data_IF_316905420730
#
_entry.id   IF_316905420730
#
_cell.length_a   1.000
_cell.length_b   1.000
_cell.length_c   1.000
_cell.angle_alpha   90.00
_cell.angle_beta   90.00
_cell.angle_gamma   90.00
#
_symmetry.space_group_name_H-M   'P 1'
#
loop_
_entity.id
_entity.type
_entity.pdbx_description
1 polymer ?
#
# COMPACT_ATOMS: atom_id res chain seq x y z
N UNK A 1 48.91 16.95 -17.41
CA UNK A 1 50.29 17.07 -17.23
C UNK A 1 49.98 17.45 -15.82
N UNK A 2 50.47 16.96 -14.35
CA UNK A 2 49.63 17.16 -12.92
C UNK A 2 50.32 18.23 -12.75
N UNK A 3 51.50 18.53 -12.34
CA UNK A 3 52.03 19.49 -12.21
C UNK A 3 51.34 21.28 -12.47
N UNK A 4 51.36 21.32 -13.91
CA UNK A 4 51.08 22.52 -14.12
C UNK A 4 49.50 22.82 -14.03
N UNK A 5 48.43 21.43 -13.38
CA UNK A 5 47.70 21.74 -12.89
C UNK A 5 47.47 22.30 -11.89
N UNK A 6 48.39 22.15 -10.85
CA UNK A 6 48.51 22.57 -9.60
C UNK A 6 49.24 23.71 -9.12
N UNK A 7 49.55 24.45 -10.67
CA UNK A 7 50.09 25.87 -10.13
C UNK A 7 49.09 26.66 -9.73
N UNK A 8 48.00 26.61 -10.33
CA UNK A 8 47.07 27.86 -9.22
C UNK A 8 46.62 27.50 -8.04
N UNK A 9 46.64 26.33 -7.59
CA UNK A 9 46.87 26.01 -5.56
C UNK A 9 48.46 26.69 -4.95
N UNK A 10 47.58 27.52 -4.22
CA UNK A 10 48.30 28.05 -3.13
C UNK A 10 49.34 27.23 -2.10
N UNK A 11 50.06 26.84 -2.64
CA UNK A 11 51.02 25.49 -2.28
C UNK A 11 52.41 26.10 -2.01
N UNK A 12 52.08 25.90 -0.14
CA UNK A 12 53.12 26.80 1.00
C UNK A 12 54.52 25.83 1.07
N UNK A 13 54.74 24.55 0.16
CA UNK A 13 55.95 24.01 0.58
C UNK A 13 57.41 24.21 -0.03
N UNK A 14 58.08 24.37 0.42
CA UNK A 14 59.27 24.93 0.14
C UNK A 14 60.69 23.76 0.81
N UNK A 15 61.75 23.74 -0.17
CA UNK A 15 62.00 24.28 -1.44
C UNK A 15 61.47 23.08 -2.70
N UNK A 16 61.95 23.83 -3.80
CA UNK A 16 60.94 23.45 -5.24
C UNK A 16 61.54 21.51 -5.31
N UNK A 17 62.09 21.12 -4.80
CA UNK A 17 62.47 19.64 -4.65
C UNK A 17 61.21 18.88 -3.59
N UNK A 18 61.46 19.49 -2.23
CA UNK A 18 60.29 18.71 -1.56
C UNK A 18 58.75 19.44 -2.23
N UNK A 19 58.52 19.95 -2.99
CA UNK A 19 57.37 20.96 -3.64
C UNK A 19 57.29 19.32 -4.49
N UNK A 20 58.32 18.94 -5.29
CA UNK A 20 57.63 18.33 -6.54
C UNK A 20 57.47 16.92 -5.95
N UNK A 21 58.02 16.65 -5.01
CA UNK A 21 58.17 15.20 -3.99
C UNK A 21 56.62 14.98 -3.53
N UNK A 22 55.88 16.64 -2.95
CA UNK A 22 54.50 16.45 -2.01
C UNK A 22 53.71 15.95 -3.67
N UNK A 23 54.27 16.85 -4.65
CA UNK A 23 53.28 16.46 -5.91
C UNK A 23 53.00 15.48 -6.66
N UNK A 24 54.16 14.86 -6.43
CA UNK A 24 54.48 13.69 -6.72
C UNK A 24 53.49 12.48 -5.99
N UNK A 25 53.59 12.38 -5.00
CA UNK A 25 52.91 11.87 -3.97
C UNK A 25 51.33 11.78 -4.12
N UNK A 26 50.75 13.21 -3.99
CA UNK A 26 49.39 13.32 -4.65
C UNK A 26 49.22 12.79 -5.86
N UNK A 27 49.84 12.97 -6.57
CA UNK A 27 49.45 12.28 -8.18
C UNK A 27 49.37 10.99 -8.12
N UNK A 28 50.13 10.28 -7.24
CA UNK A 28 50.17 8.79 -6.52
C UNK A 28 48.85 8.50 -6.31
N UNK A 29 48.28 9.56 -5.15
CA UNK A 29 47.38 8.90 -4.37
C UNK A 29 46.50 9.04 -5.12
N UNK A 30 46.04 9.97 -6.10
CA UNK A 30 44.82 9.89 -7.21
C UNK A 30 44.90 9.20 -8.05
N UNK A 31 45.80 8.68 -8.58
CA UNK A 31 46.44 7.77 -9.84
C UNK A 31 45.82 5.92 -8.96
N UNK A 32 46.09 6.25 -7.53
CA UNK A 32 45.95 4.74 -7.27
C UNK A 32 44.06 4.81 -6.54
N UNK A 33 43.44 5.66 -6.15
CA UNK A 33 42.25 6.37 -5.57
C UNK A 33 41.44 6.60 -7.19
N UNK A 34 41.45 6.27 -8.00
CA UNK A 34 41.17 6.42 -9.54
C UNK A 34 41.24 4.82 -9.84
N UNK A 35 42.20 4.49 -10.00
CA UNK A 35 42.56 2.84 -9.94
C UNK A 35 41.61 1.75 -9.48
N UNK A 36 41.80 2.02 -7.95
CA UNK A 36 40.73 1.18 -7.11
C UNK A 36 39.32 1.50 -7.10
N UNK A 37 39.08 2.74 -7.45
CA UNK A 37 37.44 3.11 -8.12
C UNK A 37 37.00 2.52 -9.08
N UNK A 38 38.17 2.53 -9.86
CA UNK A 38 37.65 2.01 -11.20
C UNK A 38 37.67 0.25 -11.37
N UNK A 39 37.94 -0.26 -10.47
CA UNK A 39 38.37 -1.82 -9.89
C UNK A 39 37.72 -2.05 -7.98
N UNK A 40 36.59 -1.61 -7.74
CA UNK A 40 36.12 -1.56 -6.33
C UNK A 40 35.63 -3.04 -6.65
N UNK A 41 34.80 -3.26 -7.72
CA UNK A 41 34.55 -4.96 -7.77
C UNK A 41 35.69 -6.01 -7.79
N UNK A 42 36.97 -5.80 -8.57
CA UNK A 42 37.54 -6.74 -8.13
C UNK A 42 38.92 -6.81 -6.86
N UNK A 43 38.94 -5.65 -6.47
CA UNK A 43 39.90 -5.82 -5.27
C UNK A 43 38.65 -5.71 -4.40
N UNK A 44 38.07 -5.41 -4.38
CA UNK A 44 37.07 -6.03 -2.91
C UNK A 44 36.05 -6.59 -2.83
N UNK A 45 36.41 -8.02 -2.63
CA UNK A 45 35.56 -9.25 -2.84
C UNK A 45 33.63 -9.24 -2.20
N UNK A 46 33.74 -8.50 -0.85
CA UNK A 46 32.84 -7.75 -0.13
C UNK A 46 31.92 -7.19 -0.62
N UNK A 47 32.63 -5.65 -1.48
CA UNK A 47 31.77 -4.53 -2.34
C UNK A 47 31.32 -5.65 -3.90
N UNK A 48 32.69 -6.59 -4.58
CA UNK A 48 31.40 -7.65 -5.22
C UNK A 48 30.54 -7.69 -5.12
N UNK A 49 30.27 -8.93 -4.12
CA UNK A 49 29.22 -9.43 -3.54
C UNK A 49 28.03 -8.70 -3.56
N UNK A 50 28.46 -7.37 -2.70
CA UNK A 50 26.96 -6.57 -2.54
C UNK A 50 26.63 -6.04 -4.09
N UNK A 51 27.48 -5.99 -5.04
CA UNK A 51 26.92 -5.44 -6.25
C UNK A 51 26.16 -6.84 -7.05
N UNK A 52 26.51 -7.99 -6.66
CA UNK A 52 25.91 -9.43 -7.95
C UNK A 52 24.64 -8.85 -7.24
N UNK A 53 24.62 -9.12 -5.81
CA UNK A 53 23.36 -9.15 -5.49
C UNK A 53 21.98 -8.34 -5.52
N UNK A 54 23.09 -7.00 -5.42
CA UNK A 54 21.56 -5.71 -6.31
C UNK A 54 21.44 -6.05 -8.11
N UNK A 55 22.42 -6.68 -8.03
CA UNK A 55 22.11 -6.60 -10.17
C UNK A 55 21.21 -7.88 -9.80
N UNK A 56 21.07 -9.07 -9.46
CA UNK A 56 20.51 -10.29 -9.08
C UNK A 56 19.36 -9.69 -8.47
N UNK A 57 19.08 -9.02 -7.44
CA UNK A 57 17.72 -8.60 -7.11
C UNK A 57 17.02 -7.41 -7.98
N UNK A 58 17.54 -6.67 -8.58
CA UNK A 58 16.83 -6.34 -9.92
C UNK A 58 16.48 -7.15 -10.66
N UNK A 59 17.52 -7.83 -11.25
CA UNK A 59 16.86 -8.64 -12.49
C UNK A 59 15.61 -9.75 -12.05
N UNK A 60 15.46 -10.20 -10.78
CA UNK A 60 14.23 -11.06 -9.91
C UNK A 60 13.42 -9.78 -10.18
N UNK A 61 13.22 -8.36 -9.42
CA UNK A 61 12.08 -7.67 -9.34
C UNK A 61 11.66 -7.41 -10.87
N UNK A 62 12.80 -7.57 -11.90
CA UNK A 62 12.07 -6.42 -13.34
C UNK A 62 11.32 -7.88 -13.85
N UNK A 63 11.40 -8.95 -13.32
CA UNK A 63 10.98 -10.43 -14.12
C UNK A 63 9.88 -10.73 -13.21
N UNK A 64 9.36 -10.45 -11.61
CA UNK A 64 8.61 -10.24 -11.04
C UNK A 64 7.26 -9.02 -11.65
N UNK A 65 8.11 -7.93 -12.07
CA UNK A 65 6.93 -7.00 -12.40
C UNK A 65 6.27 -7.27 -14.02
N UNK A 66 7.20 -8.57 -14.63
CA UNK A 66 6.79 -8.27 -15.67
C UNK A 66 5.62 -9.32 -15.44
N UNK A 67 6.38 -10.82 -15.12
CA UNK A 67 5.21 -12.11 -15.39
C UNK A 67 3.98 -12.06 -13.97
N UNK A 68 4.10 -11.36 -13.46
CA UNK A 68 3.17 -11.68 -12.39
C UNK A 68 2.58 -9.91 -12.05
N UNK A 69 3.24 -8.66 -11.48
CA UNK A 69 2.36 -7.68 -11.24
C UNK A 69 1.64 -6.86 -12.42
N UNK A 70 1.99 -6.87 -13.50
CA UNK A 70 1.69 -6.15 -14.63
C UNK A 70 0.80 -6.98 -15.30
N UNK A 71 1.20 -8.26 -15.27
CA UNK A 71 -0.09 -9.59 -15.73
C UNK A 71 -1.14 -9.23 -14.78
N UNK A 72 -1.11 -9.31 -13.49
CA UNK A 72 -2.55 -9.53 -12.99
C UNK A 72 -3.09 -8.12 -13.01
N UNK A 73 -2.80 -7.13 -13.20
CA UNK A 73 -3.22 -5.86 -13.87
C UNK A 73 -3.90 -6.25 -15.42
N UNK A 74 -3.19 -6.64 -15.76
CA UNK A 74 -3.33 -6.07 -17.69
C UNK A 74 -4.24 -7.70 -18.27
N UNK A 75 -4.09 -9.00 -17.21
CA UNK A 75 -5.08 -10.06 -17.47
C UNK A 75 -6.13 -9.93 -17.65
N UNK A 76 -7.07 -9.43 -18.22
CA UNK A 76 -8.76 -9.73 -18.28
C UNK A 76 -9.31 -10.96 -18.29
N UNK A 77 -8.89 -11.28 -19.79
CA UNK A 77 -9.53 -13.18 -19.36
C UNK A 77 -9.15 -13.99 -18.09
N UNK A 78 -7.57 -13.80 -17.71
CA UNK A 78 -7.34 -14.40 -16.43
C UNK A 78 -7.77 -14.39 -15.26
N UNK A 79 -8.30 -12.87 -15.22
CA UNK A 79 -8.44 -12.42 -13.50
C UNK A 79 -10.13 -12.81 -13.73
N UNK A 80 -10.77 -12.46 -14.77
CA UNK A 80 -12.12 -13.33 -15.28
C UNK A 80 -12.46 -14.70 -14.81
N UNK A 81 -11.21 -15.26 -15.60
CA UNK A 81 -11.46 -16.62 -15.12
C UNK A 81 -11.62 -16.94 -13.24
N UNK A 82 -10.24 -16.68 -12.96
CA UNK A 82 -9.55 -16.62 -11.78
C UNK A 82 -11.13 -16.31 -11.15
N UNK A 83 -11.85 -15.34 -11.03
CA UNK A 83 -13.21 -14.65 -10.41
C UNK A 83 -14.17 -15.66 -10.41
N UNK A 84 -14.51 -16.37 -11.34
CA UNK A 84 -15.52 -17.69 -11.49
C UNK A 84 -14.64 -18.37 -10.57
N UNK A 85 -13.83 -18.84 -10.14
CA UNK A 85 -13.65 -20.04 -9.28
C UNK A 85 -13.57 -19.48 -7.55
N UNK A 86 -13.45 -18.31 -7.28
CA UNK A 86 -12.83 -17.59 -6.29
C UNK A 86 -14.04 -17.34 -5.49
N UNK A 87 -14.95 -16.52 -6.58
CA UNK A 87 -16.30 -15.19 -6.53
C UNK A 87 -17.38 -15.74 -5.28
N UNK A 88 -17.28 -16.88 -4.72
CA UNK A 88 -17.56 -16.90 -3.12
C UNK A 88 -17.33 -16.26 -1.98
N UNK A 89 -15.53 -16.42 -2.32
CA UNK A 89 -15.11 -15.69 -1.19
C UNK A 89 -15.18 -14.09 -1.50
N UNK A 90 -16.12 -13.54 -1.92
CA UNK A 90 -16.60 -12.05 -2.01
C UNK A 90 -17.65 -12.00 -2.27
N UNK A 91 -18.39 -12.12 -0.75
CA UNK A 91 -19.59 -12.11 -0.87
C UNK A 91 -19.92 -10.43 -0.05
N UNK A 92 -21.00 -9.82 -0.64
CA UNK A 92 -21.86 -9.04 0.37
C UNK A 92 -22.73 -9.50 1.49
N UNK A 93 -22.44 -8.42 2.20
CA UNK A 93 -23.57 -8.86 3.22
C UNK A 93 -24.84 -8.12 3.38
N UNK A 94 -26.34 -8.17 3.60
CA UNK A 94 -27.17 -7.37 3.40
C UNK A 94 -26.98 -5.69 3.46
N UNK A 95 -27.17 -4.89 2.26
CA UNK A 95 -26.72 -3.59 2.50
C UNK A 95 -28.25 -2.84 2.50
N UNK A 96 -28.32 -1.73 3.19
CA UNK A 96 -29.00 -0.71 2.76
C UNK A 96 -28.68 0.91 2.27
N UNK A 97 -29.34 1.03 1.39
CA UNK A 97 -28.95 3.06 0.94
C UNK A 97 -29.27 3.57 1.86
N UNK A 98 -28.63 4.49 2.73
CA UNK A 98 -29.32 4.98 3.92
C UNK A 98 -29.17 6.44 4.04
N UNK A 99 -29.86 7.44 4.22
CA UNK A 99 -29.07 8.82 5.04
C UNK A 99 -29.35 8.50 6.86
N UNK A 100 -28.30 8.64 7.39
CA UNK A 100 -27.99 8.83 9.12
C UNK A 100 -27.93 10.30 9.53
N UNK A 101 -29.06 11.00 10.00
CA UNK A 101 -28.82 11.58 10.82
C UNK A 101 -28.38 11.73 12.27
N UNK A 102 -27.74 12.45 12.95
CA UNK A 102 -27.03 12.04 14.36
C UNK A 102 -26.84 13.74 14.95
N UNK A 103 -26.65 13.95 16.35
CA UNK A 103 -26.75 15.12 17.39
C UNK A 103 -26.25 14.49 18.44
N UNK A 104 -25.55 15.51 19.43
CA UNK A 104 -25.74 15.27 20.89
C UNK A 104 -26.77 15.74 21.34
N UNK A 105 -27.18 17.06 21.15
CA UNK A 105 -28.54 17.26 21.23
C UNK A 105 -29.80 16.70 20.75
N UNK A 106 -30.96 16.60 21.70
CA UNK A 106 -32.06 15.91 21.62
C UNK A 106 -33.16 16.86 20.54
N UNK A 107 -32.86 18.40 21.23
CA UNK A 107 -34.01 18.92 20.74
C UNK A 107 -33.02 19.31 19.11
N UNK A 108 -32.44 18.97 18.62
CA UNK A 108 -31.89 19.49 17.21
C UNK A 108 -32.06 18.08 16.36
N UNK A 109 -31.87 16.96 17.36
CA UNK A 109 -32.54 15.90 16.29
C UNK A 109 -34.01 15.58 16.09
N UNK A 110 -34.61 16.05 17.35
CA UNK A 110 -36.19 16.34 17.18
C UNK A 110 -36.50 17.07 15.90
N UNK A 111 -35.65 18.40 15.70
CA UNK A 111 -35.92 19.32 14.67
C UNK A 111 -35.53 18.29 13.42
N UNK A 112 -33.98 18.05 13.76
CA UNK A 112 -33.91 17.31 11.98
C UNK A 112 -34.48 16.33 11.61
N UNK A 113 -35.64 15.15 12.37
CA UNK A 113 -36.68 14.64 12.21
C UNK A 113 -37.70 15.39 11.18
N UNK A 114 -38.29 15.91 12.16
CA UNK A 114 -39.57 17.12 10.83
C UNK A 114 -39.00 17.82 9.76
N UNK A 115 -38.17 18.25 9.74
CA UNK A 115 -37.42 18.63 8.46
C UNK A 115 -37.42 17.63 7.98
N UNK A 116 -36.83 16.44 7.78
CA UNK A 116 -36.34 15.11 7.06
C UNK A 116 -38.15 14.61 7.02
N UNK A 117 -39.06 14.69 7.71
CA UNK A 117 -40.09 14.04 7.21
C UNK A 117 -41.32 15.15 6.18
N UNK A 118 -40.59 16.30 6.33
CA UNK A 118 -41.07 17.22 5.29
C UNK A 118 -40.13 17.36 4.21
N UNK A 119 -39.51 16.45 4.08
CA UNK A 119 -38.85 16.06 2.78
C UNK A 119 -37.54 17.44 2.36
N UNK A 120 -37.01 17.87 3.78
CA UNK A 120 -35.71 18.38 3.65
C UNK A 120 -34.93 17.60 2.91
N UNK A 121 -33.25 18.28 2.21
CA UNK A 121 -32.72 17.02 1.91
C UNK A 121 -31.57 17.22 3.45
N UNK A 122 -30.44 16.61 3.65
CA UNK A 122 -29.70 16.92 4.80
C UNK A 122 -28.67 17.72 4.52
N UNK A 123 -28.40 18.15 2.92
CA UNK A 123 -28.04 19.65 3.07
C UNK A 123 -28.67 20.55 3.71
N UNK A 124 -29.82 20.69 3.24
CA UNK A 124 -30.75 21.78 4.06
C UNK A 124 -31.20 21.67 5.61
N UNK A 125 -30.98 20.62 6.03
CA UNK A 125 -30.85 20.40 7.27
C UNK A 125 -29.93 20.44 8.41
N UNK A 126 -28.33 20.35 7.49
CA UNK A 126 -27.22 21.18 7.97
C UNK A 126 -27.48 22.55 8.20
N UNK A 127 -28.24 23.01 6.71
CA UNK A 127 -28.06 24.33 6.46
C UNK A 127 -28.71 25.42 7.62
N UNK A 128 -29.57 24.47 8.46
CA UNK A 128 -30.69 25.34 8.79
C UNK A 128 -30.63 24.70 10.34
N UNK A 129 -29.40 23.86 10.94
CA UNK A 129 -29.28 23.19 11.93
C UNK A 129 -27.67 23.72 13.05
N UNK A 130 -27.08 24.08 11.57
CA UNK A 130 -25.78 23.87 11.93
C UNK A 130 -25.34 25.63 11.43
N UNK A 131 -24.26 26.17 12.76
CA UNK A 131 -24.10 27.46 12.53
C UNK A 131 -22.28 27.19 12.42
N UNK A 132 -21.88 28.70 12.17
CA UNK A 132 -20.12 29.01 12.00
C UNK A 132 -19.80 28.26 13.13
N UNK A 133 -20.49 28.55 14.29
CA UNK A 133 -19.50 27.91 15.88
C UNK A 133 -19.80 26.85 16.28
N UNK A 134 -21.02 25.94 15.82
CA UNK A 134 -21.20 24.98 16.67
C UNK A 134 -22.09 23.82 15.18
N UNK A 135 -21.50 22.58 15.58
CA UNK A 135 -22.31 21.37 14.46
C UNK A 135 -23.14 21.15 15.32
N UNK A 136 -24.68 21.13 14.74
CA UNK A 136 -25.71 20.47 15.87
C UNK A 136 -26.02 19.00 15.30
N UNK A 137 -25.74 19.02 13.84
CA UNK A 137 -26.31 17.58 13.20
C UNK A 137 -25.24 17.66 12.28
N UNK A 138 -25.02 16.09 12.61
CA UNK A 138 -23.83 15.65 11.18
C UNK A 138 -24.57 15.05 10.44
N UNK A 139 -24.52 14.44 8.63
CA UNK A 139 -25.51 13.32 8.36
C UNK A 139 -23.97 12.46 7.82
N UNK A 140 -24.11 11.21 7.51
CA UNK A 140 -24.14 10.32 6.81
C UNK A 140 -24.49 9.43 5.44
N UNK A 141 -23.97 9.74 4.46
CA UNK A 141 -25.23 8.98 3.49
C UNK A 141 -24.67 8.23 2.63
N UNK A 142 -25.17 6.81 2.04
CA UNK A 142 -24.56 5.94 1.28
C UNK A 142 -24.99 4.42 1.14
N UNK A 143 -24.41 3.90 0.71
CA UNK A 143 -24.88 2.02 0.75
C UNK A 143 -23.81 1.73 1.93
N UNK A 144 -24.39 0.79 2.58
CA UNK A 144 -23.83 0.25 4.01
C UNK A 144 -23.88 -1.10 4.11
N UNK A 145 -23.01 -2.17 4.57
CA UNK A 145 -22.94 -3.45 4.73
C UNK A 145 -23.81 -3.27 6.41
N UNK A 146 -24.46 -4.43 6.45
CA UNK A 146 -25.04 -4.85 7.80
C UNK A 146 -23.79 -4.96 8.61
N UNK A 147 -23.55 -4.36 9.85
CA UNK A 147 -22.80 -4.07 10.74
C UNK A 147 -21.24 -3.31 10.21
N UNK A 148 -21.35 -2.44 9.35
CA UNK A 148 -20.25 -1.17 9.04
C UNK A 148 -20.24 -0.50 10.44
N UNK A 149 -18.63 -0.65 10.43
CA UNK A 149 -18.51 0.15 11.76
C UNK A 149 -18.83 1.61 11.43
N UNK A 150 -18.88 2.50 10.47
CA UNK A 150 -19.44 3.61 9.83
C UNK A 150 -21.15 4.29 10.60
N UNK A 151 -21.59 3.03 11.05
CA UNK A 151 -23.01 2.68 11.52
C UNK A 151 -23.21 2.79 13.11
N UNK A 152 -24.22 2.88 13.63
CA UNK A 152 -24.81 2.67 14.88
C UNK A 152 -24.94 1.00 14.96
N UNK A 153 -24.47 0.19 16.02
CA UNK A 153 -24.88 -1.36 16.50
C UNK A 153 -26.26 -1.79 15.97
N UNK A 154 -27.49 -0.07 16.55
CA UNK A 154 -28.80 -0.70 16.59
C UNK A 154 -29.44 -0.61 15.82
N UNK A 155 -28.58 -0.04 14.90
CA UNK A 155 -29.22 0.52 13.51
C UNK A 155 -30.80 -0.98 12.57
N UNK A 156 -31.38 -0.58 12.25
CA UNK A 156 -32.49 -1.65 12.03
C UNK A 156 -32.76 -1.44 10.55
N UNK A 157 -32.14 -2.70 9.48
CA UNK A 157 -32.18 -2.46 7.85
C UNK A 157 -33.92 -2.30 7.46
N UNK A 158 -34.64 -1.44 7.54
CA UNK A 158 -36.09 -1.45 7.43
C UNK A 158 -36.49 -0.19 6.50
N UNK A 159 -37.24 0.05 5.49
CA UNK A 159 -37.34 1.02 4.78
C UNK A 159 -37.96 2.17 5.03
N UNK A 160 -37.63 2.93 5.05
CA UNK A 160 -38.73 4.43 5.59
C UNK A 160 -37.92 4.83 7.05
N UNK A 161 -38.11 5.90 7.42
CA UNK A 161 -37.92 6.32 8.35
C UNK A 161 -37.89 5.93 9.69
N UNK A 162 -36.32 5.80 10.90
CA UNK A 162 -36.90 5.03 12.06
C UNK A 162 -37.22 6.37 12.92
N UNK A 163 -37.96 5.85 13.73
CA UNK A 163 -37.39 6.60 15.27
C UNK A 163 -36.34 6.96 15.88
N UNK A 164 -36.78 7.98 16.64
CA UNK A 164 -35.29 8.33 17.10
C UNK A 164 -34.68 7.53 18.06
N UNK A 165 -33.02 7.09 18.25
CA UNK A 165 -32.47 5.77 19.28
C UNK A 165 -31.52 6.68 19.58
N UNK A 166 -30.87 6.41 20.84
CA UNK A 166 -29.51 6.82 21.29
C UNK A 166 -28.58 5.57 21.38
N UNK A 167 -27.45 5.67 21.17
CA UNK A 167 -26.42 5.22 21.37
C UNK A 167 -25.05 5.87 21.47
N UNK A 168 -24.77 5.30 22.67
CA UNK A 168 -23.58 6.63 23.78
C UNK A 168 -24.08 7.90 23.71
N UNK A 169 -23.00 9.06 23.59
CA UNK A 169 -24.30 10.32 23.89
C UNK A 169 -24.19 10.90 22.87
N UNK A 170 -24.72 10.29 21.59
CA UNK A 170 -25.83 10.67 20.37
C UNK A 170 -26.84 10.02 19.96
N UNK A 171 -27.72 10.65 19.43
CA UNK A 171 -28.97 10.59 19.30
C UNK A 171 -29.20 10.30 17.41
N UNK A 172 -29.78 9.63 17.16
CA UNK A 172 -29.84 8.94 15.82
C UNK A 172 -30.91 9.06 15.24
N UNK A 173 -31.34 9.48 13.73
CA UNK A 173 -32.62 9.06 13.10
C UNK A 173 -31.58 8.35 12.01
N UNK A 174 -32.58 7.10 11.36
CA UNK A 174 -32.14 6.67 9.86
C UNK A 174 -33.25 6.46 9.20
N UNK A 175 -32.85 7.31 7.59
CA UNK A 175 -34.24 6.94 6.94
C UNK A 175 -33.21 5.77 5.59
N UNK A 176 -34.18 4.83 5.51
CA UNK A 176 -33.67 3.89 4.82
C UNK A 176 -34.50 4.01 3.29
N UNK A 177 -33.61 4.22 2.09
CA UNK A 177 -34.68 4.29 0.65
C UNK A 177 -34.35 3.00 0.12
N UNK A 178 -33.64 1.57 0.02
CA UNK A 178 -33.76 0.96 -0.52
C UNK A 178 -32.48 -0.08 0.40
N UNK A 179 -32.97 -2.12 0.78
CA UNK A 179 -32.53 -2.64 0.96
C UNK A 179 -31.93 -3.30 -0.14
N UNK A 180 -30.63 -4.27 0.23
CA UNK A 180 -29.95 -4.97 -0.92
C UNK A 180 -29.94 -5.82 -0.12
N UNK A 181 -29.84 -7.62 -0.77
CA UNK A 181 -29.73 -8.84 0.10
C UNK A 181 -28.75 -9.05 -0.33
N UNK A 182 -27.83 -10.03 0.78
CA UNK A 182 -27.16 -10.41 0.95
C UNK A 182 -26.40 -11.23 -1.16
N UNK A 183 -25.25 -10.64 -0.77
CA UNK A 183 -25.20 -11.72 -2.76
C UNK A 183 -23.48 -11.61 -3.12
N UNK A 184 -23.30 -12.00 -3.98
CA UNK A 184 -21.62 -12.19 -4.44
C UNK A 184 -21.72 -10.76 -5.40
N UNK A 185 -20.42 -9.96 -4.55
CA UNK A 185 -19.60 -9.10 -5.49
C UNK A 185 -19.30 -9.48 -6.98
N UNK A 186 -20.21 -8.30 -7.70
CA UNK A 186 -19.18 -8.21 -9.16
C UNK A 186 -17.84 -8.41 -9.13
N UNK A 187 -17.38 -8.64 -10.16
CA UNK A 187 -15.98 -8.66 -10.77
C UNK A 187 -15.56 -7.10 -10.25
N UNK A 188 -16.22 -6.36 -10.91
CA UNK A 188 -15.81 -4.57 -10.66
C UNK A 188 -15.62 -4.05 -9.03
N UNK A 189 -17.06 -4.67 -8.54
CA UNK A 189 -17.11 -4.40 -7.02
C UNK A 189 -15.69 -5.42 -6.30
N UNK A 190 -15.30 -6.31 -6.86
CA UNK A 190 -14.11 -6.77 -6.10
C UNK A 190 -12.82 -6.60 -6.78
N UNK A 191 -12.69 -5.79 -7.74
CA UNK A 191 -11.59 -6.01 -8.59
C UNK A 191 -10.17 -5.76 -8.00
N UNK A 192 -10.08 -4.77 -7.25
CA UNK A 192 -8.85 -4.35 -6.16
C UNK A 192 -8.15 -5.67 -5.54
N UNK A 193 -9.38 -6.07 -4.63
CA UNK A 193 -8.83 -7.27 -3.72
C UNK A 193 -8.75 -8.61 -4.94
N UNK A 194 -9.37 -8.70 -6.00
CA UNK A 194 -9.42 -9.61 -6.62
C UNK A 194 -8.26 -10.17 -7.54
N UNK A 195 -7.40 -8.64 -7.72
CA UNK A 195 -6.38 -8.13 -8.63
C UNK A 195 -4.95 -9.09 -7.23
N UNK A 196 -4.96 -8.55 -6.35
CA UNK A 196 -4.82 -8.96 -5.28
C UNK A 196 -4.48 -10.24 -4.96
N UNK A 197 -5.52 -11.06 -4.52
CA UNK A 197 -5.73 -12.75 -4.43
C UNK A 197 -5.11 -13.65 -5.61
N UNK A 198 -5.29 -12.44 -7.30
CA UNK A 198 -4.83 -12.99 -8.31
C UNK A 198 -3.25 -12.94 -8.60
N UNK A 199 -2.72 -11.77 -7.88
CA UNK A 199 -1.41 -11.78 -8.18
C UNK A 199 -0.91 -12.82 -7.41
N UNK A 200 -1.49 -13.29 -6.28
CA UNK A 200 -1.12 -14.28 -5.20
C UNK A 200 -0.92 -15.22 -5.95
N UNK A 201 -2.16 -16.16 -6.27
CA UNK A 201 -2.40 -17.08 -7.58
C UNK A 201 -1.35 -17.03 -8.61
N UNK A 202 -1.03 -16.23 -8.89
CA UNK A 202 0.00 -16.17 -10.86
C UNK A 202 1.88 -16.74 -9.65
N UNK A 203 1.90 -16.22 -8.56
CA UNK A 203 3.39 -16.11 -7.97
C UNK A 203 3.18 -18.00 -8.02
N UNK A 204 2.15 -18.32 -6.44
CA UNK A 204 2.13 -19.53 -6.04
C UNK A 204 2.52 -20.64 -7.69
N UNK A 205 1.57 -20.71 -8.41
CA UNK A 205 1.96 -21.04 -9.87
C UNK A 205 3.34 -21.30 -10.59
N UNK A 206 3.89 -19.88 -10.74
CA UNK A 206 5.24 -19.51 -11.28
C UNK A 206 6.36 -20.72 -10.56
N UNK A 207 5.95 -20.36 -8.96
CA UNK A 207 7.51 -20.83 -8.08
C UNK A 207 6.74 -22.37 -8.37
N UNK A 208 5.55 -23.14 -8.32
CA UNK A 208 5.58 -24.86 -8.42
C UNK A 208 5.91 -24.98 -9.56
N UNK A 209 5.79 -24.21 -10.80
CA UNK A 209 6.30 -24.51 -12.25
C UNK A 209 8.08 -24.58 -12.28
N UNK A 210 8.42 -23.19 -11.73
CA UNK A 210 9.87 -23.25 -11.69
C UNK A 210 10.11 -24.64 -10.57
N UNK A 211 9.64 -25.12 -9.54
CA UNK A 211 9.75 -26.57 -9.15
C UNK A 211 9.80 -27.59 -9.62
N UNK A 212 9.14 -27.54 -10.45
CA UNK A 212 8.89 -28.73 -11.39
C UNK A 212 10.12 -28.85 -12.47
N UNK A 213 10.71 -28.09 -12.74
CA UNK A 213 11.19 -27.84 -14.49
C UNK A 213 13.03 -27.72 -13.60
N UNK A 214 13.18 -27.28 -12.39
CA UNK A 214 14.21 -27.07 -11.92
C UNK A 214 14.66 -28.12 -10.63
N UNK A 215 15.52 -29.27 -11.20
CA UNK A 215 16.33 -30.47 -9.88
C UNK A 215 16.46 -29.33 -8.77
N UNK A 216 16.12 -29.43 -7.72
CA UNK A 216 16.82 -28.73 -6.29
C UNK A 216 17.30 -29.72 -5.29
N UNK A 217 18.94 -29.86 -5.76
CA UNK A 217 19.68 -30.77 -5.03
C UNK A 217 19.61 -29.98 -3.18
N UNK A 218 19.12 -30.11 -2.21
CA UNK A 218 19.53 -29.61 -0.93
C UNK A 218 20.29 -30.95 -0.40
N UNK A 219 22.06 -30.41 -0.06
CA UNK A 219 22.56 -31.07 1.15
C UNK A 219 22.16 -30.48 2.21
N UNK A 220 21.59 -31.32 3.26
CA UNK A 220 20.78 -31.63 4.32
C UNK A 220 22.26 -31.28 5.40
N UNK A 221 23.32 -31.97 5.22
CA UNK A 221 24.52 -31.62 6.45
C UNK A 221 25.16 -30.28 6.04
N UNK A 222 24.94 -29.89 5.07
CA UNK A 222 25.98 -28.80 4.76
C UNK A 222 24.82 -27.79 5.17
N UNK A 223 23.44 -28.04 5.09
CA UNK A 223 22.30 -26.38 5.68
C UNK A 223 22.33 -26.73 7.16
N UNK A 224 22.40 -28.01 7.71
CA UNK A 224 22.12 -27.67 9.45
C UNK A 224 23.89 -27.48 9.72
N UNK A 225 24.86 -27.37 8.93
CA UNK A 225 26.25 -26.77 9.40
C UNK A 225 26.33 -25.55 9.30
N UNK A 226 26.00 -24.86 8.48
CA UNK A 226 25.80 -23.41 8.21
C UNK A 226 24.93 -22.61 9.33
N UNK A 227 23.43 -23.45 9.12
CA UNK A 227 22.42 -22.96 9.90
C UNK A 227 23.07 -22.88 11.76
N UNK A 228 24.21 -23.73 12.23
CA UNK A 228 24.47 -23.94 13.42
C UNK A 228 25.42 -22.61 13.70
N UNK A 229 26.20 -22.39 12.69
CA UNK A 229 27.00 -21.28 12.50
C UNK A 229 26.54 -20.09 12.31
N UNK A 230 25.40 -19.63 12.65
CA UNK A 230 24.80 -18.65 11.86
C UNK A 230 23.76 -18.02 13.31
N UNK A 231 23.94 -19.48 14.25
CA UNK A 231 22.93 -19.10 15.62
C UNK A 231 23.73 -18.67 16.91
N UNK A 232 25.13 -18.40 15.99
CA UNK A 232 25.71 -17.84 17.11
C UNK A 232 25.54 -16.37 17.82
#
# INVERSE_FOLDING_TARGET
NYCINQQKTNLKVKPVAKLTAFLYSKFVDEKLNTYYNDNLEKEFPEFSAVIDEYRDGLLLFDLMEKEIWQRSKTDTLGLKSFYETVKQKYPWKPRAKLLLLSSTKNDAINQALQLLNQGFTSAAIKEKLNSKEAVNIMSTEGTFESGATALPKNITFAVGTSAIFKEGDYYYISKIESTLPAGIKTLDECKGKLINDYQQFLEQNWVADLKKEFVVTISKANFEKVKKQLKK
#
